data_IF_050499565786
#
_entry.id   IF_050499565786
#
_cell.length_a   1.000
_cell.length_b   1.000
_cell.length_c   1.000
_cell.angle_alpha   90.00
_cell.angle_beta   90.00
_cell.angle_gamma   90.00
#
_symmetry.space_group_name_H-M   'P 1'
#
loop_
_entity.id
_entity.type
_entity.pdbx_description
1 polymer ?
#
# COMPACT_ATOMS: atom_id res chain seq x y z
N UNK A 1 -70.53 8.30 55.51
CA UNK A 1 -70.70 9.28 54.28
C UNK A 1 -69.63 9.67 53.45
N UNK A 2 -69.30 9.84 52.33
CA UNK A 2 -68.55 9.75 51.36
C UNK A 2 -68.96 11.51 50.89
N UNK A 3 -67.72 11.98 51.46
CA UNK A 3 -67.71 13.39 51.56
C UNK A 3 -67.81 14.15 50.20
N UNK A 4 -68.73 15.01 49.70
CA UNK A 4 -69.33 15.34 48.57
C UNK A 4 -68.31 16.39 47.90
N UNK A 5 -67.21 16.29 48.68
CA UNK A 5 -66.28 17.58 48.32
C UNK A 5 -65.35 16.93 47.85
N UNK A 6 -65.26 16.02 47.90
CA UNK A 6 -63.93 14.85 47.73
C UNK A 6 -63.94 14.09 46.32
N UNK A 7 -65.41 13.77 45.73
CA UNK A 7 -65.94 13.01 44.81
C UNK A 7 -65.86 14.17 43.75
N UNK A 8 -66.30 15.33 43.91
CA UNK A 8 -66.02 16.73 43.27
C UNK A 8 -64.64 16.64 42.88
N UNK A 9 -64.16 16.85 43.54
CA UNK A 9 -62.37 17.41 43.05
C UNK A 9 -61.65 15.95 42.59
N UNK A 10 -62.13 14.57 42.67
CA UNK A 10 -61.76 13.57 41.87
C UNK A 10 -62.50 13.83 40.81
N UNK A 11 -63.42 13.87 40.51
CA UNK A 11 -63.96 14.47 39.13
C UNK A 11 -63.26 15.34 37.98
N UNK A 12 -62.98 16.03 38.46
CA UNK A 12 -62.46 17.48 38.09
C UNK A 12 -60.62 16.87 37.81
N UNK A 13 -60.31 16.58 38.81
CA UNK A 13 -58.68 15.77 38.34
C UNK A 13 -59.17 14.49 37.12
N UNK A 14 -59.93 14.27 37.29
CA UNK A 14 -60.20 12.83 35.91
C UNK A 14 -60.66 13.40 34.97
N UNK A 15 -61.18 14.65 34.62
CA UNK A 15 -61.59 15.37 33.47
C UNK A 15 -60.33 15.90 32.81
N UNK A 16 -59.62 16.74 33.80
CA UNK A 16 -58.30 17.43 33.15
C UNK A 16 -57.53 16.40 32.56
N UNK A 17 -57.39 15.14 33.48
CA UNK A 17 -56.27 13.87 32.57
C UNK A 17 -57.25 13.45 31.49
N UNK A 18 -57.96 13.54 31.28
CA UNK A 18 -58.85 12.95 29.75
C UNK A 18 -58.17 14.09 29.20
N UNK A 19 -58.45 14.95 28.86
CA UNK A 19 -58.25 16.25 28.34
C UNK A 19 -56.98 16.20 27.62
N UNK A 20 -55.65 16.34 29.06
CA UNK A 20 -54.67 16.24 28.56
C UNK A 20 -54.34 14.88 27.86
N UNK A 21 -54.83 13.94 27.95
CA UNK A 21 -54.39 12.71 27.03
C UNK A 21 -55.09 13.26 25.58
N UNK A 22 -56.53 13.50 25.29
CA UNK A 22 -56.71 13.92 24.15
C UNK A 22 -56.07 14.62 23.46
N UNK A 23 -55.67 15.84 23.98
CA UNK A 23 -54.69 17.08 23.64
C UNK A 23 -53.17 16.52 23.36
N UNK A 24 -52.95 15.32 23.76
CA UNK A 24 -51.41 15.00 23.66
C UNK A 24 -51.91 13.52 22.37
N UNK A 25 -53.04 12.94 22.17
CA UNK A 25 -53.11 12.26 21.40
C UNK A 25 -52.95 13.35 19.97
N UNK A 26 -53.97 14.45 19.71
CA UNK A 26 -54.48 15.29 18.90
C UNK A 26 -53.32 15.71 18.39
N UNK A 27 -52.00 15.73 19.18
CA UNK A 27 -50.85 16.36 18.67
C UNK A 27 -49.87 15.56 18.14
N UNK A 28 -50.12 14.40 18.69
CA UNK A 28 -48.92 13.35 18.19
C UNK A 28 -49.71 12.54 16.59
N UNK A 29 -50.87 12.33 17.24
CA UNK A 29 -51.42 11.20 15.93
C UNK A 29 -51.97 12.38 14.39
N UNK A 30 -51.60 13.61 14.47
CA UNK A 30 -52.32 14.40 13.39
C UNK A 30 -50.67 14.89 12.35
N UNK A 31 -49.58 14.43 12.74
CA UNK A 31 -48.67 14.02 11.70
C UNK A 31 -48.19 13.05 10.93
N UNK A 32 -49.28 12.09 10.90
CA UNK A 32 -49.11 10.97 10.17
C UNK A 32 -50.81 11.37 9.56
N UNK A 33 -51.10 12.31 8.62
CA UNK A 33 -51.92 12.03 7.52
C UNK A 33 -51.33 12.38 6.18
N UNK A 34 -51.06 10.96 5.60
CA UNK A 34 -51.37 11.05 4.40
C UNK A 34 -52.05 11.42 3.43
N UNK A 35 -51.74 12.40 2.36
CA UNK A 35 -52.95 12.88 1.81
C UNK A 35 -52.15 12.16 -0.23
N UNK A 36 -53.23 11.86 -0.44
CA UNK A 36 -53.01 11.57 -1.58
C UNK A 36 -52.84 12.57 -2.96
N UNK A 37 -51.73 13.45 -2.96
CA UNK A 37 -51.81 14.19 -3.92
C UNK A 37 -51.94 13.57 -5.36
N UNK A 38 -53.06 14.64 -5.90
CA UNK A 38 -53.20 14.15 -7.75
C UNK A 38 -51.72 14.39 -8.60
N UNK A 39 -51.78 13.87 -9.35
CA UNK A 39 -50.69 13.38 -10.34
C UNK A 39 -50.41 14.83 -11.29
N UNK A 40 -49.50 15.43 -11.22
CA UNK A 40 -48.95 16.12 -11.99
C UNK A 40 -47.60 15.24 -12.14
N UNK A 41 -47.16 15.17 -13.86
CA UNK A 41 -46.30 15.07 -14.02
C UNK A 41 -44.79 16.09 -13.62
N UNK A 42 -44.23 15.83 -12.86
CA UNK A 42 -42.98 16.18 -11.66
C UNK A 42 -41.92 15.36 -12.65
N UNK A 43 -41.00 15.72 -13.06
CA UNK A 43 -40.04 14.72 -13.44
C UNK A 43 -39.16 14.11 -12.43
N UNK A 44 -39.37 12.99 -12.00
CA UNK A 44 -38.46 12.48 -10.82
C UNK A 44 -37.06 12.62 -11.46
N UNK A 45 -36.80 13.51 -10.38
CA UNK A 45 -35.24 13.90 -10.08
C UNK A 45 -34.87 12.21 -9.45
N UNK A 46 -34.56 10.83 -10.42
CA UNK A 46 -34.01 9.86 -10.01
C UNK A 46 -32.39 10.52 -9.23
N UNK A 47 -32.10 10.65 -8.09
CA UNK A 47 -31.10 10.70 -7.20
C UNK A 47 -30.53 9.83 -7.49
N UNK A 48 -29.66 9.48 -9.03
CA UNK A 48 -28.83 8.07 -8.83
C UNK A 48 -27.77 8.48 -7.86
N UNK A 49 -27.74 7.07 -6.93
CA UNK A 49 -26.44 7.55 -5.78
C UNK A 49 -25.69 8.58 -6.22
N UNK A 50 -24.86 9.45 -5.82
CA UNK A 50 -23.74 9.59 -5.85
C UNK A 50 -22.59 9.08 -6.19
N UNK A 51 -22.21 8.21 -7.08
CA UNK A 51 -20.83 7.33 -6.81
C UNK A 51 -19.72 8.09 -6.15
N UNK A 52 -19.77 7.75 -5.01
CA UNK A 52 -18.94 8.28 -4.47
C UNK A 52 -17.69 7.29 -4.61
N UNK A 53 -16.88 7.52 -5.92
CA UNK A 53 -15.68 6.63 -5.78
C UNK A 53 -14.43 6.35 -4.39
N UNK A 54 -15.25 5.59 -3.65
CA UNK A 54 -14.71 4.99 -2.29
C UNK A 54 -13.83 3.68 -3.01
N UNK A 55 -12.99 3.84 -1.80
CA UNK A 55 -11.85 2.09 -1.87
C UNK A 55 -12.85 1.23 -1.92
N UNK A 56 -12.60 0.23 -2.72
CA UNK A 56 -13.85 -1.13 -2.55
C UNK A 56 -12.43 -2.48 -2.35
N UNK A 57 -13.21 -3.41 -1.27
CA UNK A 57 -12.13 -3.96 -0.45
C UNK A 57 -12.19 -5.23 -1.44
N UNK A 58 -10.57 -5.83 -1.78
CA UNK A 58 -10.34 -6.70 -3.08
C UNK A 58 -10.03 -8.22 -1.97
N UNK A 59 -9.83 -8.31 -0.66
CA UNK A 59 -9.62 -9.20 0.08
C UNK A 59 -10.61 -9.18 1.51
N UNK A 60 -11.01 -10.56 2.01
CA UNK A 60 -11.77 -10.56 3.31
C UNK A 60 -10.77 -11.06 4.58
N UNK A 61 -9.34 -11.21 3.96
CA UNK A 61 -8.02 -11.92 4.97
C UNK A 61 -6.97 -10.74 4.47
N UNK A 62 -6.44 -10.70 5.69
CA UNK A 62 -4.95 -9.61 5.72
C UNK A 62 -4.15 -10.38 4.60
N UNK A 63 -3.47 -9.68 3.41
CA UNK A 63 -2.49 -10.11 2.12
C UNK A 63 -1.08 -9.86 2.47
N UNK A 64 0.09 -10.72 1.94
CA UNK A 64 0.90 -10.52 1.49
C UNK A 64 0.99 -10.27 -0.32
N UNK A 65 2.08 -9.65 -0.38
CA UNK A 65 2.67 -9.40 -1.89
C UNK A 65 1.40 -9.23 -2.96
N UNK A 66 0.34 -8.34 -3.14
CA UNK A 66 -0.97 -8.19 -3.87
C UNK A 66 0.28 -7.97 -5.29
N UNK A 67 -0.25 -8.44 -6.42
CA UNK A 67 0.30 -8.38 -7.92
C UNK A 67 -0.57 -8.53 -8.81
N UNK A 68 -0.77 -8.09 -9.95
CA UNK A 68 -1.37 -7.96 -11.31
C UNK A 68 -1.00 -9.53 -11.51
N UNK A 69 -2.05 -9.89 -12.09
CA UNK A 69 -1.79 -11.57 -12.89
C UNK A 69 -1.39 -11.23 -14.14
N UNK A 70 -0.49 -12.52 -14.49
CA UNK A 70 -0.09 -12.70 -15.71
C UNK A 70 -1.04 -12.34 -17.09
N UNK A 71 -2.39 -12.11 -16.95
CA UNK A 71 -3.19 -11.77 -17.63
C UNK A 71 -3.43 -10.28 -17.49
N UNK A 72 -3.34 -9.89 -17.00
CA UNK A 72 -3.58 -8.49 -17.04
C UNK A 72 -5.21 -7.98 -16.35
N UNK A 73 -5.52 -9.47 -15.88
CA UNK A 73 -7.27 -8.90 -15.51
C UNK A 73 -7.67 -8.22 -14.30
N UNK A 74 -6.52 -9.43 -13.05
CA UNK A 74 -6.73 -9.75 -11.79
C UNK A 74 -5.93 -9.25 -10.92
N UNK A 75 -6.10 -9.21 -9.62
CA UNK A 75 -5.41 -9.29 -8.85
C UNK A 75 -4.97 -10.54 -8.03
N UNK A 76 -3.66 -11.01 -8.15
CA UNK A 76 -3.16 -11.83 -7.02
C UNK A 76 -2.61 -11.39 -5.80
N UNK A 77 -2.86 -12.29 -4.88
CA UNK A 77 -2.59 -11.97 -3.68
C UNK A 77 -2.42 -13.64 -2.59
N UNK A 78 -0.95 -13.48 -1.55
CA UNK A 78 -1.19 -13.94 -0.34
C UNK A 78 -2.09 -13.88 0.85
N UNK A 79 -2.84 -15.02 1.26
CA UNK A 79 -3.69 -14.71 2.27
C UNK A 79 -2.44 -14.68 3.44
N UNK A 80 -2.33 -14.02 4.81
CA UNK A 80 -0.79 -13.63 5.45
C UNK A 80 -1.12 -15.05 6.19
N UNK A 81 -2.27 -15.22 6.86
CA UNK A 81 -2.29 -16.09 7.98
C UNK A 81 -2.44 -17.33 7.43
N UNK A 82 -2.36 -17.84 5.90
CA UNK A 82 -3.10 -19.16 5.94
C UNK A 82 -1.91 -19.84 4.73
N UNK A 83 -0.96 -18.53 3.63
CA UNK A 83 -0.69 -19.06 2.68
C UNK A 83 -1.10 -19.66 1.43
N UNK A 84 -2.17 -19.56 1.29
CA UNK A 84 -2.87 -19.98 0.37
C UNK A 84 -3.40 -18.56 -0.76
N UNK A 85 -2.94 -18.36 -2.05
CA UNK A 85 -3.21 -17.65 -3.00
C UNK A 85 -5.12 -17.64 -3.36
N UNK A 86 -4.95 -16.09 -3.65
CA UNK A 86 -6.35 -15.91 -4.14
C UNK A 86 -6.19 -15.06 -5.31
N UNK A 87 -7.45 -14.88 -6.31
CA UNK A 87 -7.61 -14.27 -7.25
C UNK A 87 -8.68 -13.27 -7.33
N UNK A 88 -8.88 -12.38 -7.63
CA UNK A 88 -9.76 -11.44 -7.34
C UNK A 88 -10.06 -10.23 -8.61
N UNK A 89 -10.71 -10.14 -9.10
CA UNK A 89 -11.10 -8.64 -10.20
C UNK A 89 -10.77 -7.35 -9.92
N UNK A 90 -10.38 -6.57 -10.26
CA UNK A 90 -10.20 -4.79 -10.00
C UNK A 90 -11.24 -4.08 -9.59
N UNK A 91 -12.47 -4.54 -9.33
CA UNK A 91 -13.95 -4.12 -8.83
C UNK A 91 -14.32 -4.83 -7.67
N UNK A 92 -13.49 -6.00 -7.44
CA UNK A 92 -13.73 -6.95 -6.39
C UNK A 92 -14.60 -8.07 -6.17
N UNK A 93 -15.05 -8.27 -7.81
CA UNK A 93 -16.08 -9.66 -8.11
C UNK A 93 -14.93 -10.83 -8.31
N UNK A 94 -15.81 -11.39 -8.64
CA UNK A 94 -14.72 -13.16 -8.99
C UNK A 94 -13.34 -13.59 -8.01
N UNK A 95 -13.84 -13.19 -6.21
CA UNK A 95 -12.54 -13.38 -5.48
C UNK A 95 -12.94 -15.03 -5.51
N UNK A 96 -11.64 -15.78 -5.34
CA UNK A 96 -11.54 -17.07 -5.86
C UNK A 96 -10.57 -17.93 -5.41
N UNK A 97 -10.09 -18.54 -4.47
CA UNK A 97 -8.78 -19.46 -4.36
C UNK A 97 -7.82 -20.43 -5.48
N UNK A 98 -6.97 -19.74 -5.44
CA UNK A 98 -6.58 -20.77 -6.92
C UNK A 98 -5.19 -21.56 -6.61
N UNK A 99 -4.79 -21.76 -5.24
CA UNK A 99 -3.81 -22.63 -5.18
C UNK A 99 -4.06 -23.58 -4.29
N UNK A 100 -3.74 -25.03 -4.86
CA UNK A 100 -3.99 -26.39 -4.22
C UNK A 100 -3.35 -26.34 -2.70
N UNK A 101 -2.18 -26.26 -2.65
CA UNK A 101 -1.98 -26.17 -1.08
C UNK A 101 -1.69 -24.80 -0.40
N UNK A 102 -1.37 -24.89 0.95
CA UNK A 102 -1.21 -23.62 1.95
C UNK A 102 0.49 -23.93 2.16
N UNK A 103 0.59 -22.47 1.87
CA UNK A 103 2.71 -21.85 2.03
C UNK A 103 2.60 -21.85 3.56
N UNK A 104 2.67 -22.62 4.49
CA UNK A 104 2.56 -22.40 6.26
C UNK A 104 3.67 -21.76 6.23
N UNK A 105 3.72 -20.83 7.62
CA UNK A 105 5.10 -20.51 8.23
C UNK A 105 5.47 -19.00 7.02
N UNK A 106 4.96 -18.62 5.56
CA UNK A 106 5.04 -17.77 4.74
C UNK A 106 5.13 -16.35 5.52
N UNK A 107 5.60 -15.69 5.77
CA UNK A 107 6.52 -14.27 6.05
C UNK A 107 6.36 -13.28 4.87
N UNK A 108 7.28 -13.28 3.85
CA UNK A 108 7.42 -12.18 2.92
C UNK A 108 7.33 -13.10 1.74
N UNK A 109 7.19 -12.24 0.22
CA UNK A 109 7.32 -13.11 -1.17
C UNK A 109 7.80 -11.54 -1.79
N UNK A 110 8.78 -12.07 -2.96
CA UNK A 110 9.08 -11.13 -4.04
C UNK A 110 8.83 -11.94 -5.29
N UNK A 111 7.97 -11.64 -5.66
CA UNK A 111 7.66 -12.13 -7.20
C UNK A 111 8.52 -11.81 -8.12
N UNK A 112 8.80 -12.46 -9.13
CA UNK A 112 9.85 -12.33 -10.58
C UNK A 112 8.64 -11.35 -11.04
N UNK A 113 8.75 -10.43 -11.83
CA UNK A 113 8.50 -9.64 -13.57
C UNK A 113 7.48 -10.05 -13.93
N UNK A 114 7.93 -11.23 -13.85
CA UNK A 114 6.57 -12.43 -15.09
C UNK A 114 5.61 -13.15 -14.01
N UNK A 115 5.69 -13.10 -12.55
CA UNK A 115 4.33 -13.39 -11.88
C UNK A 115 4.43 -15.31 -11.84
N UNK A 116 5.59 -15.86 -12.64
CA UNK A 116 5.46 -17.34 -12.39
C UNK A 116 6.48 -17.74 -11.47
N UNK A 117 7.56 -17.00 -10.79
CA UNK A 117 8.53 -17.65 -9.73
C UNK A 117 8.38 -16.70 -8.60
N UNK A 118 8.74 -16.99 -7.27
CA UNK A 118 8.31 -16.54 -5.56
C UNK A 118 9.91 -16.76 -5.41
N UNK A 119 10.49 -15.66 -4.65
CA UNK A 119 11.71 -16.01 -3.54
C UNK A 119 10.38 -15.97 -2.03
N UNK A 120 10.28 -16.69 -1.51
CA UNK A 120 9.45 -16.91 -0.20
C UNK A 120 10.09 -17.02 0.98
N UNK A 121 10.14 -16.35 2.19
CA UNK A 121 10.47 -15.95 2.92
C UNK A 121 9.55 -17.28 3.90
N UNK A 122 10.16 -17.79 5.04
CA UNK A 122 9.37 -18.28 5.77
C UNK A 122 10.04 -18.77 7.17
N UNK A 123 9.00 -18.64 8.36
CA UNK A 123 9.76 -19.26 9.65
C UNK A 123 9.29 -20.45 9.56
N UNK A 124 10.22 -21.47 9.68
CA UNK A 124 10.35 -22.91 10.14
C UNK A 124 11.23 -23.14 11.27
N UNK A 125 10.47 -23.76 12.43
CA UNK A 125 11.00 -24.12 13.72
C UNK A 125 12.10 -23.06 14.46
N UNK A 126 11.52 -21.98 14.50
CA UNK A 126 12.13 -20.57 15.21
C UNK A 126 13.43 -19.96 13.67
N UNK A 127 13.54 -20.71 13.15
CA UNK A 127 14.56 -20.10 11.32
C UNK A 127 13.81 -19.54 10.79
N UNK A 128 14.66 -18.76 10.30
CA UNK A 128 14.46 -17.67 8.59
C UNK A 128 14.82 -18.52 7.58
N UNK A 129 14.25 -19.07 6.82
CA UNK A 129 14.72 -19.81 5.17
C UNK A 129 14.01 -18.99 4.26
N UNK A 130 14.57 -19.30 3.13
CA UNK A 130 14.78 -18.66 2.00
C UNK A 130 14.58 -19.66 0.49
N UNK A 131 13.21 -19.20 -0.09
CA UNK A 131 13.53 -20.61 -1.06
C UNK A 131 13.09 -19.73 -2.17
N UNK A 132 13.30 -20.35 -3.71
CA UNK A 132 13.10 -20.23 -4.55
C UNK A 132 11.72 -21.14 -4.79
N UNK A 133 10.79 -20.32 -5.41
CA UNK A 133 9.27 -21.58 -5.82
C UNK A 133 9.00 -20.85 -7.14
N UNK A 134 8.06 -22.31 -8.08
CA UNK A 134 7.15 -21.60 -8.46
C UNK A 134 6.09 -20.93 -7.52
N UNK A 135 5.17 -19.69 -8.11
CA UNK A 135 4.25 -19.21 -7.26
C UNK A 135 3.30 -19.92 -6.31
N UNK A 136 2.82 -21.39 -7.48
CA UNK A 136 1.39 -21.97 -6.50
C UNK A 136 2.04 -23.10 -5.83
N UNK A 137 3.42 -23.27 -5.57
CA UNK A 137 3.85 -23.85 -4.48
C UNK A 137 4.41 -25.31 -4.92
N UNK A 138 4.83 -25.15 -6.33
CA UNK A 138 5.57 -26.26 -7.16
C UNK A 138 6.97 -26.21 -6.63
N UNK A 139 7.82 -26.77 -7.47
CA UNK A 139 9.34 -27.28 -7.69
C UNK A 139 9.84 -26.01 -6.53
N UNK A 140 10.79 -26.21 -5.57
CA UNK A 140 11.59 -25.53 -4.98
C UNK A 140 13.14 -25.42 -4.61
N UNK A 141 13.77 -24.43 -4.06
CA UNK A 141 15.08 -24.50 -4.26
C UNK A 141 14.98 -23.72 -2.74
N UNK A 142 15.70 -24.11 -2.21
CA UNK A 142 16.52 -23.66 -0.52
C UNK A 142 17.61 -23.01 -1.32
N UNK A 143 17.60 -21.55 -0.61
CA UNK A 143 18.71 -20.60 -0.45
C UNK A 143 19.83 -20.53 0.28
N UNK A 144 20.92 -20.48 0.25
CA UNK A 144 21.89 -20.40 1.25
C UNK A 144 21.23 -19.72 2.08
N UNK A 145 21.23 -20.36 3.65
CA UNK A 145 21.02 -19.48 4.87
C UNK A 145 22.17 -17.48 5.06
N UNK A 146 22.87 -17.81 4.22
CA UNK A 146 23.98 -16.48 4.28
C UNK A 146 23.43 -15.22 3.40
N UNK A 147 22.16 -15.87 2.57
CA UNK A 147 21.58 -14.74 1.67
C UNK A 147 21.03 -13.83 2.69
N UNK A 148 20.87 -12.29 2.25
CA UNK A 148 19.80 -11.60 3.51
C UNK A 148 19.04 -10.45 2.34
N UNK A 149 19.26 -10.19 1.27
CA UNK A 149 18.59 -9.87 0.32
C UNK A 149 18.29 -10.44 -1.34
N UNK A 150 17.33 -10.31 -1.52
CA UNK A 150 17.10 -10.82 -3.37
C UNK A 150 16.79 -10.02 -4.18
N UNK A 151 16.97 -9.84 -5.41
CA UNK A 151 16.37 -8.98 -6.61
C UNK A 151 16.16 -9.97 -7.92
N UNK A 152 15.12 -9.91 -8.74
CA UNK A 152 14.67 -10.55 -9.95
C UNK A 152 14.95 -9.19 -10.93
N UNK A 153 15.80 -10.18 -11.53
CA UNK A 153 16.22 -9.49 -12.99
C UNK A 153 14.80 -9.08 -13.53
N UNK A 154 14.61 -7.63 -14.65
CA UNK A 154 13.71 -7.46 -15.28
C UNK A 154 12.74 -8.11 -16.13
N UNK A 155 13.72 -9.10 -16.47
CA UNK A 155 13.11 -10.20 -17.45
C UNK A 155 12.92 -11.38 -17.07
N UNK A 156 12.86 -11.44 -15.43
CA UNK A 156 12.58 -12.85 -14.79
C UNK A 156 13.96 -13.75 -14.94
N UNK A 157 14.92 -13.75 -15.54
CA UNK A 157 15.78 -14.99 -16.17
C UNK A 157 16.95 -15.15 -15.04
N UNK A 158 16.82 -13.91 -13.89
CA UNK A 158 18.02 -14.03 -12.93
C UNK A 158 17.88 -13.58 -11.88
N UNK A 159 18.46 -13.49 -10.65
CA UNK A 159 18.46 -13.22 -9.33
C UNK A 159 19.81 -12.26 -9.22
N UNK A 160 19.49 -11.46 -8.20
CA UNK A 160 21.27 -11.04 -7.64
C UNK A 160 20.38 -11.10 -5.98
N UNK A 161 21.38 -11.49 -5.66
CA UNK A 161 21.75 -11.71 -4.35
C UNK A 161 22.75 -11.14 -3.22
N UNK A 162 22.20 -11.19 -2.19
CA UNK A 162 23.06 -10.24 -1.20
C UNK A 162 24.07 -11.49 -0.28
N UNK A 163 24.93 -11.64 0.35
CA UNK A 163 25.52 -12.44 1.18
C UNK A 163 26.67 -11.78 2.11
N UNK A 164 26.33 -12.09 3.21
CA UNK A 164 27.53 -11.84 4.55
C UNK A 164 28.27 -12.18 4.22
N UNK A 165 29.70 -12.24 4.60
CA UNK A 165 30.97 -12.81 4.61
C UNK A 165 31.66 -12.63 5.97
N UNK A 166 31.19 -13.39 7.09
CA UNK A 166 31.80 -12.95 8.45
C UNK A 166 33.16 -12.62 8.81
N UNK A 167 33.76 -13.46 7.83
CA UNK A 167 35.41 -13.53 7.86
C UNK A 167 35.96 -12.31 7.75
N UNK A 168 35.65 -11.81 6.39
CA UNK A 168 36.61 -10.78 5.75
C UNK A 168 35.31 -9.41 6.42
N UNK A 169 33.93 -9.35 7.49
CA UNK A 169 32.99 -8.50 7.56
C UNK A 169 32.94 -8.03 6.24
N UNK A 170 32.45 -8.32 5.21
CA UNK A 170 32.12 -7.59 4.09
C UNK A 170 30.76 -8.08 2.92
N UNK A 171 29.95 -7.51 2.82
CA UNK A 171 29.25 -8.31 1.64
C UNK A 171 29.21 -8.72 0.08
N UNK A 172 28.88 -9.98 -0.26
CA UNK A 172 28.92 -10.05 -1.61
C UNK A 172 27.35 -10.29 -2.12
N UNK A 173 27.43 -9.39 -3.44
CA UNK A 173 26.75 -9.34 -4.31
C UNK A 173 27.04 -10.45 -5.53
N UNK A 174 26.14 -11.11 -5.94
CA UNK A 174 26.36 -11.97 -6.80
C UNK A 174 24.72 -12.60 -7.66
N UNK A 175 25.39 -12.09 -8.27
CA UNK A 175 24.10 -13.19 -10.14
C UNK A 175 23.95 -14.42 -10.25
N UNK A 176 22.57 -14.81 -9.86
CA UNK A 176 22.81 -16.31 -10.28
C UNK A 176 21.46 -16.23 -11.43
N UNK A 177 21.32 -17.19 -11.97
CA UNK A 177 20.07 -17.91 -12.52
C UNK A 177 18.43 -17.59 -12.25
N UNK A 178 17.35 -17.81 -12.61
CA UNK A 178 16.15 -18.16 -11.81
C UNK A 178 16.40 -18.92 -11.55
N UNK A 179 17.04 -20.06 -11.62
CA UNK A 179 17.01 -21.42 -10.67
C UNK A 179 17.89 -21.53 -9.50
N UNK A 180 18.32 -20.12 -9.58
CA UNK A 180 19.24 -20.23 -8.19
C UNK A 180 20.56 -21.24 -8.18
N UNK A 181 20.98 -21.34 -9.31
CA UNK A 181 22.17 -21.80 -9.95
C UNK A 181 23.25 -20.59 -10.47
N UNK A 182 24.44 -21.34 -11.18
CA UNK A 182 25.30 -20.45 -11.56
C UNK A 182 25.94 -19.16 -11.09
N UNK A 183 25.65 -19.57 -9.40
CA UNK A 183 26.16 -18.13 -8.83
C UNK A 183 27.63 -17.40 -9.55
N UNK A 184 27.90 -16.11 -9.85
CA UNK A 184 28.79 -15.32 -9.97
C UNK A 184 28.67 -13.79 -9.32
N UNK A 185 30.12 -13.66 -8.13
CA UNK A 185 30.29 -12.75 -7.94
C UNK A 185 30.21 -11.36 -8.73
N UNK A 186 30.08 -10.56 -8.44
CA UNK A 186 30.10 -8.79 -9.78
C UNK A 186 29.98 -7.71 -8.37
N UNK A 187 30.01 -7.97 -7.37
CA UNK A 187 30.10 -6.64 -6.23
C UNK A 187 30.84 -7.11 -4.97
N UNK A 188 31.66 -6.24 -4.84
CA UNK A 188 31.91 -6.50 -2.70
C UNK A 188 32.08 -5.78 -2.25
N UNK A 189 31.45 -4.87 -1.29
CA UNK A 189 31.74 -3.76 -0.28
C UNK A 189 31.92 -4.29 0.98
N UNK A 190 31.87 -2.82 1.99
CA UNK A 190 31.85 -3.04 3.70
C UNK A 190 30.54 -2.52 4.00
N UNK A 191 29.95 -1.56 3.19
CA UNK A 191 28.50 -1.43 3.63
C UNK A 191 27.34 -2.33 3.85
N UNK A 192 26.97 -2.19 4.64
CA UNK A 192 25.96 -3.43 5.90
C UNK A 192 24.28 -2.80 5.24
N UNK A 193 23.52 -3.68 5.79
CA UNK A 193 22.23 -2.99 5.36
C UNK A 193 22.00 -3.04 3.54
N UNK A 194 22.34 -3.89 3.46
CA UNK A 194 21.76 -3.53 2.02
C UNK A 194 20.45 -4.18 1.24
N UNK A 195 19.86 -3.32 0.34
CA UNK A 195 18.57 -2.96 -0.22
C UNK A 195 18.62 -3.65 -2.05
N UNK A 196 18.41 -4.77 -2.79
CA UNK A 196 18.97 -4.93 -3.89
C UNK A 196 17.21 -4.46 -4.69
N UNK A 197 17.17 -3.69 -5.90
CA UNK A 197 16.31 -4.06 -6.74
C UNK A 197 17.24 -4.41 -8.23
N UNK A 198 16.03 -4.30 -9.00
CA UNK A 198 16.96 -4.37 -10.74
C UNK A 198 16.15 -3.85 -11.54
N UNK A 199 16.19 -2.44 -11.27
CA UNK A 199 14.67 -1.68 -12.65
C UNK A 199 15.39 -2.10 -13.69
N UNK A 200 16.61 -2.12 -14.37
CA UNK A 200 16.87 -2.36 -15.81
C UNK A 200 18.06 -3.77 -15.82
N UNK A 201 18.05 -3.81 -17.20
CA UNK A 201 18.89 -5.35 -17.46
C UNK A 201 20.33 -5.18 -17.14
N UNK A 202 20.88 -3.57 -17.48
CA UNK A 202 22.12 -3.54 -17.07
C UNK A 202 22.36 -2.44 -15.19
N UNK A 203 21.31 -2.23 -14.86
CA UNK A 203 21.29 -1.72 -13.54
C UNK A 203 21.12 -2.64 -12.79
N UNK A 204 21.57 -3.12 -11.88
CA UNK A 204 21.47 -3.31 -10.16
C UNK A 204 21.62 -2.29 -9.41
N UNK A 205 20.16 -1.70 -9.16
CA UNK A 205 20.23 -0.66 -7.53
C UNK A 205 20.69 -1.24 -6.64
N UNK A 206 21.86 -0.34 -5.65
CA UNK A 206 22.06 -1.33 -4.56
C UNK A 206 21.96 0.17 -3.74
N UNK A 207 21.35 -0.01 -2.45
CA UNK A 207 20.67 1.34 -1.45
C UNK A 207 21.24 0.60 -0.12
N UNK A 208 21.47 1.34 0.64
CA UNK A 208 21.33 1.49 2.19
C UNK A 208 19.78 1.16 2.53
N UNK A 209 19.40 0.23 3.65
CA UNK A 209 18.47 0.73 4.77
C UNK A 209 18.30 2.29 4.93
N UNK A 210 16.92 2.06 5.02
CA UNK A 210 16.33 3.77 4.96
C UNK A 210 16.42 4.00 6.57
N UNK A 211 16.61 5.21 7.13
CA UNK A 211 16.83 6.01 8.50
C UNK A 211 16.67 7.41 8.24
N UNK A 212 15.65 7.82 9.33
CA UNK A 212 15.70 9.50 9.02
C UNK A 212 17.05 9.99 9.93
N UNK A 213 17.51 8.90 10.70
CA UNK A 213 18.97 9.61 11.31
C UNK A 213 20.05 9.01 10.95
N UNK A 214 20.26 8.43 9.98
CA UNK A 214 21.95 8.18 9.18
C UNK A 214 21.60 8.61 7.78
N UNK A 215 22.68 9.23 7.02
CA UNK A 215 22.61 9.24 5.64
C UNK A 215 22.68 7.72 4.97
N UNK A 216 21.94 7.90 4.28
CA UNK A 216 22.02 6.78 2.93
C UNK A 216 22.85 7.02 1.63
N UNK A 217 22.65 5.81 1.01
CA UNK A 217 23.37 5.78 -0.45
C UNK A 217 22.97 4.82 -0.98
N UNK A 218 22.92 5.43 -2.52
CA UNK A 218 22.52 4.64 -3.33
C UNK A 218 23.05 4.97 -4.25
N UNK A 219 23.55 3.36 -4.98
CA UNK A 219 24.66 2.97 -5.86
C UNK A 219 24.03 1.92 -6.93
N UNK A 220 24.64 2.38 -8.42
CA UNK A 220 24.07 0.66 -9.37
C UNK A 220 25.71 0.50 -9.71
N UNK A 221 25.21 -0.94 -9.51
CA UNK A 221 25.86 -1.68 -10.20
C UNK A 221 25.68 -2.21 -11.58
N UNK A 222 26.57 -2.30 -12.32
CA UNK A 222 26.22 -3.14 -13.83
C UNK A 222 26.46 -5.03 -13.72
N UNK A 223 25.16 -5.75 -13.88
CA UNK A 223 25.42 -6.84 -13.46
C UNK A 223 26.40 -7.99 -13.84
N UNK A 224 26.37 -7.52 -15.29
CA UNK A 224 27.50 -8.10 -16.10
C UNK A 224 28.83 -7.86 -16.24
N UNK A 225 29.54 -6.53 -15.54
CA UNK A 225 30.48 -6.28 -15.56
C UNK A 225 31.48 -5.93 -14.40
N UNK A 226 29.92 -5.85 -13.10
CA UNK A 226 30.40 -5.49 -11.97
C UNK A 226 31.16 -3.90 -11.53
N UNK A 227 31.06 -3.70 -12.51
CA UNK A 227 31.24 -2.03 -12.82
C UNK A 227 30.12 -0.73 -11.81
N UNK A 228 30.32 0.19 -11.35
CA UNK A 228 29.16 0.58 -9.94
C UNK A 228 29.66 1.96 -10.94
N UNK A 229 28.28 2.95 -10.04
CA UNK A 229 28.48 3.99 -9.72
C UNK A 229 27.26 4.60 -9.01
N UNK A 230 27.74 5.75 -8.29
CA UNK A 230 27.32 6.63 -7.01
C UNK A 230 26.05 7.21 -7.44
N UNK A 231 25.19 6.90 -6.92
CA UNK A 231 24.02 7.97 -7.24
C UNK A 231 23.59 9.07 -6.95
N UNK A 232 22.87 8.56 -5.38
CA UNK A 232 22.52 9.39 -4.08
C UNK A 232 23.15 9.21 -3.25
N UNK A 233 24.06 10.24 -2.37
CA UNK A 233 25.00 9.88 -0.87
C UNK A 233 24.33 11.06 -0.22
N UNK A 234 24.94 11.05 1.07
CA UNK A 234 24.91 12.28 2.08
C UNK A 234 23.72 12.46 2.63
N UNK A 235 22.02 11.75 2.28
CA UNK A 235 20.66 12.09 2.06
C UNK A 235 20.30 11.35 3.39
N UNK A 236 20.03 12.26 4.22
CA UNK A 236 19.09 11.54 5.49
C UNK A 236 17.90 11.03 5.17
N UNK A 237 17.40 9.98 5.80
CA UNK A 237 15.90 9.12 5.10
C UNK A 237 15.84 9.06 3.65
N UNK A 238 16.77 8.11 3.25
CA UNK A 238 17.02 8.06 1.64
C UNK A 238 16.54 6.69 2.07
N UNK A 239 15.59 7.05 0.84
CA UNK A 239 14.76 5.92 -0.02
C UNK A 239 14.79 6.21 -1.63
N UNK A 240 14.74 5.08 -2.14
CA UNK A 240 14.48 5.35 -3.97
C UNK A 240 14.11 4.19 -4.56
N UNK A 241 13.01 4.62 -5.27
CA UNK A 241 12.75 3.46 -6.51
C UNK A 241 12.50 4.20 -7.73
N UNK A 242 13.04 3.75 -8.76
CA UNK A 242 13.59 4.13 -10.31
C UNK A 242 12.10 4.12 -11.19
N UNK A 243 12.42 5.14 -11.84
CA UNK A 243 11.42 5.13 -12.98
C UNK A 243 11.02 3.84 -13.88
N UNK A 244 9.91 3.69 -14.59
CA UNK A 244 10.13 2.27 -15.15
C UNK A 244 11.08 2.28 -16.34
N UNK A 245 11.56 3.28 -17.06
CA UNK A 245 12.43 3.56 -18.14
C UNK A 245 14.19 3.30 -17.57
N UNK A 246 13.84 3.72 -16.29
CA UNK A 246 15.37 3.41 -15.10
C UNK A 246 16.34 4.65 -15.62
N UNK A 247 15.94 5.68 -16.41
CA UNK A 247 16.64 6.99 -16.48
C UNK A 247 16.65 8.29 -15.44
N UNK A 248 15.76 7.98 -14.53
CA UNK A 248 15.29 8.87 -13.20
C UNK A 248 15.24 7.93 -11.99
N UNK A 249 14.96 9.01 -10.73
CA UNK A 249 15.08 8.04 -9.48
C UNK A 249 13.81 8.89 -9.00
N UNK A 250 13.01 8.28 -7.99
CA UNK A 250 12.23 9.26 -7.24
C UNK A 250 12.52 8.55 -5.87
N UNK A 251 13.08 10.08 -4.87
CA UNK A 251 13.32 9.43 -3.56
C UNK A 251 13.34 10.48 -2.24
N UNK A 252 13.55 9.95 -1.40
CA UNK A 252 12.81 10.36 -0.34
C UNK A 252 14.08 11.28 1.09
N UNK A 253 14.02 12.20 1.19
CA UNK A 253 14.84 13.23 2.16
C UNK A 253 14.38 13.26 3.07
N UNK A 254 14.93 13.34 4.50
CA UNK A 254 14.31 14.05 5.94
C UNK A 254 15.54 15.37 6.19
N UNK A 255 15.18 15.84 7.42
CA UNK A 255 16.18 16.33 7.94
C UNK A 255 16.78 15.47 8.95
N UNK A 256 18.34 15.91 9.75
CA UNK A 256 19.20 15.18 10.12
C UNK A 256 18.50 14.20 11.40
N UNK A 257 17.33 15.21 11.96
CA UNK A 257 16.84 14.35 12.92
C UNK A 257 15.01 13.81 12.70
N UNK A 258 15.33 13.34 11.31
CA UNK A 258 14.29 12.84 10.70
C UNK A 258 13.00 13.24 10.76
N UNK A 259 13.33 14.24 10.08
CA UNK A 259 11.57 15.43 10.68
C UNK A 259 11.35 16.03 8.87
N UNK A 260 10.43 16.36 8.64
CA UNK A 260 10.20 16.91 7.28
C UNK A 260 10.24 15.93 5.86
N UNK A 261 9.47 14.80 5.79
CA UNK A 261 9.95 14.28 4.77
C UNK A 261 9.52 14.82 3.77
N UNK A 262 10.01 14.26 2.48
CA UNK A 262 9.85 14.86 1.54
C UNK A 262 10.11 14.08 0.26
N UNK A 263 9.62 13.87 -0.55
CA UNK A 263 9.18 13.47 -2.12
C UNK A 263 10.29 14.52 -3.01
N UNK A 264 11.41 13.72 -4.07
CA UNK A 264 12.17 14.57 -4.97
C UNK A 264 12.46 13.52 -5.80
N UNK A 265 13.02 14.43 -7.16
CA UNK A 265 13.03 13.51 -8.50
C UNK A 265 14.20 13.79 -8.47
N UNK A 266 15.12 13.15 -9.88
CA UNK A 266 16.72 13.12 -9.82
C UNK A 266 16.75 12.35 -11.13
N UNK A 267 18.07 13.09 -11.81
CA UNK A 267 18.15 11.79 -13.12
C UNK A 267 19.13 10.79 -12.62
N UNK A 268 19.40 9.58 -13.68
CA UNK A 268 20.24 8.45 -12.87
C UNK A 268 21.24 8.92 -12.69
N UNK A 269 21.93 9.81 -13.20
CA UNK A 269 23.07 10.36 -11.86
C UNK A 269 23.12 10.75 -11.26
N UNK A 270 22.17 11.23 -10.44
CA UNK A 270 21.81 12.10 -8.87
C UNK A 270 21.52 13.82 -9.35
N UNK A 271 21.55 13.98 -10.66
CA UNK A 271 21.69 15.15 -11.04
C UNK A 271 20.08 15.53 -11.22
N UNK A 272 19.80 17.24 -11.47
CA UNK A 272 18.63 17.47 -11.88
C UNK A 272 17.44 17.84 -11.15
N UNK A 273 17.85 18.02 -9.88
CA UNK A 273 17.04 17.50 -8.61
C UNK A 273 15.67 18.32 -8.51
N UNK A 274 14.81 17.83 -8.58
CA UNK A 274 13.18 18.47 -8.18
C UNK A 274 12.10 18.33 -7.16
N UNK A 275 12.16 19.26 -6.27
CA UNK A 275 11.53 19.23 -4.96
C UNK A 275 9.79 18.87 -5.40
N UNK A 276 9.53 17.28 -5.32
CA UNK A 276 7.78 17.10 -6.20
C UNK A 276 6.49 17.78 -5.36
N UNK A 277 6.64 18.10 -4.21
CA UNK A 277 6.11 19.60 -3.22
C UNK A 277 4.90 18.10 -2.62
N UNK A 278 5.58 16.79 -2.47
CA UNK A 278 4.57 15.75 -1.01
C UNK A 278 5.78 15.47 -0.18
N UNK A 279 5.13 15.42 1.11
CA UNK A 279 5.26 15.24 1.85
C UNK A 279 4.59 13.56 2.31
N UNK A 280 5.07 12.63 1.57
CA UNK A 280 4.86 11.13 2.03
C UNK A 280 6.21 9.81 2.18
N UNK A 281 5.82 9.11 2.21
CA UNK A 281 7.19 7.83 2.12
C UNK A 281 6.75 7.47 0.20
N UNK A 282 7.81 6.96 -0.43
CA UNK A 282 8.01 6.07 -1.69
C UNK A 282 7.26 5.05 -1.75
N UNK A 283 7.05 4.26 -0.94
CA UNK A 283 6.24 2.62 -1.03
C UNK A 283 4.53 3.47 -0.89
N UNK A 284 4.31 4.22 -0.83
CA UNK A 284 3.19 5.21 -0.85
C UNK A 284 2.87 5.80 -2.15
N UNK A 285 3.47 5.43 -3.46
CA UNK A 285 3.45 5.87 -4.33
C UNK A 285 3.69 4.96 -5.44
N UNK A 286 3.40 5.07 -6.64
CA UNK A 286 3.23 4.29 -7.89
C UNK A 286 3.05 5.03 -9.38
N UNK A 287 4.12 5.06 -9.69
CA UNK A 287 4.49 5.47 -11.46
C UNK A 287 3.35 4.76 -12.43
N UNK A 288 2.61 6.08 -12.53
CA UNK A 288 2.19 5.20 -14.56
C UNK A 288 3.10 4.81 -15.34
N UNK A 289 2.59 4.69 -16.00
CA UNK A 289 3.28 3.68 -17.69
C UNK A 289 3.58 4.79 -18.76
N UNK A 290 3.30 6.15 -17.80
CA UNK A 290 3.70 7.88 -19.27
C UNK A 290 4.90 8.14 -18.50
N UNK A 291 5.27 7.78 -17.38
CA UNK A 291 6.72 7.99 -16.80
C UNK A 291 6.56 9.50 -16.42
N UNK A 292 5.47 10.33 -16.58
CA UNK A 292 4.81 11.32 -16.31
C UNK A 292 4.07 11.56 -14.86
N UNK A 293 3.47 10.86 -14.33
CA UNK A 293 2.22 10.67 -13.70
C UNK A 293 2.61 9.80 -12.50
N UNK A 294 2.40 10.33 -10.83
CA UNK A 294 2.97 9.78 -9.99
C UNK A 294 1.65 9.54 -8.81
N UNK A 295 1.00 8.72 -8.68
CA UNK A 295 -0.30 8.07 -7.91
C UNK A 295 0.35 7.89 -6.62
N UNK A 296 0.08 8.92 -5.63
CA UNK A 296 0.06 8.96 -4.46
C UNK A 296 -0.79 8.68 -3.61
N UNK A 297 -0.56 7.84 -2.11
CA UNK A 297 -1.65 8.09 -0.95
C UNK A 297 -0.51 9.16 -0.49
N UNK A 298 -1.12 10.23 -0.05
CA UNK A 298 -0.55 11.38 0.89
C UNK A 298 -1.08 11.77 1.83
N UNK A 299 -0.55 11.35 3.63
CA UNK A 299 -1.10 11.65 4.58
C UNK A 299 -1.28 13.31 4.93
N UNK A 300 -2.55 13.19 5.24
CA UNK A 300 -3.04 14.58 5.64
C UNK A 300 -2.39 15.39 7.11
N UNK A 301 -1.72 14.73 7.61
CA UNK A 301 -0.88 14.84 8.87
C UNK A 301 0.09 13.92 9.30
N UNK A 302 1.42 14.17 9.05
CA UNK A 302 2.66 14.14 9.67
C UNK A 302 2.99 14.00 11.49
N UNK A 303 2.57 12.84 11.95
CA UNK A 303 3.33 13.31 13.56
C UNK A 303 4.78 13.55 13.37
N UNK A 304 4.42 15.32 14.22
CA UNK A 304 5.88 15.62 14.69
C UNK A 304 7.02 15.13 15.33
N UNK A 305 6.40 14.51 16.12
CA UNK A 305 7.04 13.60 17.40
C UNK A 305 7.75 12.70 17.06
N UNK A 306 7.61 12.12 15.35
CA UNK A 306 7.95 10.98 14.99
C UNK A 306 9.48 11.10 13.99
N UNK A 307 10.20 10.23 14.49
CA UNK A 307 11.35 9.70 13.47
C UNK A 307 10.93 9.45 12.09
N UNK A 308 11.03 10.06 10.92
CA UNK A 308 10.59 9.39 9.70
C UNK A 308 12.29 8.57 9.10
N UNK A 309 11.46 7.96 8.54
CA UNK A 309 10.42 6.57 8.41
C UNK A 309 10.95 5.68 9.24
N UNK A 310 11.94 5.82 10.17
CA UNK A 310 11.96 5.02 11.19
C UNK A 310 10.64 4.62 12.07
N UNK A 311 10.21 5.31 12.51
CA UNK A 311 9.25 5.22 14.06
C UNK A 311 8.09 4.40 12.92
N UNK A 312 7.98 4.91 11.55
CA UNK A 312 6.28 4.54 10.90
C UNK A 312 6.99 2.99 10.56
N UNK A 313 8.04 2.58 9.92
CA UNK A 313 8.33 1.24 9.84
C UNK A 313 8.64 0.28 10.89
N UNK A 314 8.76 0.53 12.35
CA UNK A 314 8.36 -0.08 13.60
C UNK A 314 6.86 0.47 14.22
N UNK A 315 6.15 0.46 13.14
CA UNK A 315 4.65 0.62 13.60
C UNK A 315 4.55 1.40 14.67
N UNK A 316 5.08 2.41 15.24
CA UNK A 316 4.93 3.45 16.07
C UNK A 316 3.66 4.46 15.74
N UNK A 317 3.91 5.04 14.48
CA UNK A 317 3.12 5.55 14.06
C UNK A 317 2.26 4.67 12.83
N UNK A 318 0.78 5.44 12.41
CA UNK A 318 0.21 4.96 11.23
C UNK A 318 -0.47 6.96 10.30
N UNK A 319 -0.50 6.53 9.66
CA UNK A 319 -1.28 8.21 8.47
C UNK A 319 -2.98 7.85 8.09
N UNK A 320 -3.32 8.46 7.58
CA UNK A 320 -4.76 8.76 6.93
C UNK A 320 -4.37 9.47 6.18
N UNK A 321 -4.47 8.96 4.79
CA UNK A 321 -3.94 9.16 3.85
C UNK A 321 -5.03 9.61 2.74
N UNK A 322 -5.20 10.94 2.16
CA UNK A 322 -5.52 11.32 0.89
C UNK A 322 -5.13 11.08 -0.42
N UNK A 323 -5.94 10.22 -1.29
CA UNK A 323 -4.97 9.89 -2.73
C UNK A 323 -5.42 10.90 -4.00
N UNK A 324 -3.60 11.33 -4.67
CA UNK A 324 -3.11 11.88 -5.39
C UNK A 324 -3.22 11.67 -6.85
N UNK A 325 -2.92 12.40 -7.91
CA UNK A 325 -2.50 12.54 -9.07
C UNK A 325 -1.46 13.55 -9.04
N UNK A 326 -0.40 12.86 -9.61
CA UNK A 326 0.55 13.87 -9.24
C UNK A 326 1.13 14.28 -11.21
N UNK A 327 0.89 15.16 -11.85
CA UNK A 327 1.83 15.35 -12.96
C UNK A 327 3.59 16.00 -12.70
N UNK A 328 4.56 15.23 -13.27
CA UNK A 328 5.43 15.16 -12.38
C UNK A 328 6.61 16.49 -13.32
N UNK A 329 5.82 16.60 -14.47
CA UNK A 329 6.54 17.77 -15.45
C UNK A 329 6.14 19.71 -14.82
N UNK A 330 4.57 19.28 -14.69
CA UNK A 330 3.90 20.61 -14.14
C UNK A 330 3.89 20.66 -12.37
N UNK A 331 3.92 19.79 -11.91
CA UNK A 331 3.99 19.67 -10.43
C UNK A 331 2.37 19.67 -9.98
N UNK A 332 1.63 20.12 -10.88
CA UNK A 332 0.15 20.11 -11.00
C UNK A 332 -0.69 18.46 -10.07
N UNK A 333 -1.64 18.87 -9.39
CA UNK A 333 -2.02 17.77 -8.47
C UNK A 333 -3.24 17.47 -7.97
N UNK A 334 -4.49 16.71 -8.14
CA UNK A 334 -5.16 16.20 -8.71
C UNK A 334 -6.07 15.18 -7.23
N UNK A 335 -6.65 15.73 -6.48
CA UNK A 335 -7.30 14.63 -5.29
C UNK A 335 -8.11 13.56 -6.49
N UNK A 336 -7.57 12.39 -6.06
CA UNK A 336 -9.07 10.95 -6.61
C UNK A 336 -10.00 10.94 -5.40
N UNK A 337 -9.12 10.77 -4.13
CA UNK A 337 -10.12 10.34 -2.95
C UNK A 337 -9.44 10.94 -1.73
N UNK A 338 -10.52 11.38 -1.01
CA UNK A 338 -10.36 12.08 -0.06
C UNK A 338 -10.84 11.44 1.58
N UNK A 339 -10.01 10.93 2.52
CA UNK A 339 -10.38 10.11 3.58
C UNK A 339 -11.41 11.08 4.26
N UNK A 340 -11.46 12.41 4.43
CA UNK A 340 -12.74 12.99 5.15
C UNK A 340 -11.66 13.29 6.29
N UNK A 341 -12.62 14.32 7.64
CA UNK A 341 -11.91 14.74 8.51
C UNK A 341 -12.48 13.45 9.75
N UNK A 342 -13.37 12.76 9.38
CA UNK A 342 -13.90 11.54 10.70
C UNK A 342 -13.19 10.49 10.27
N UNK A 343 -11.87 9.63 10.98
CA UNK A 343 -11.37 8.68 11.25
C UNK A 343 -12.80 7.68 10.88
N UNK A 344 -14.06 7.54 11.27
CA UNK A 344 -14.54 6.45 11.27
C UNK A 344 -15.66 6.17 10.13
N UNK A 345 -15.24 7.24 9.48
CA UNK A 345 -15.86 6.93 7.99
C UNK A 345 -14.57 5.96 7.12
N UNK A 346 -13.52 7.05 6.80
CA UNK A 346 -12.40 6.25 6.03
C UNK A 346 -11.11 6.28 6.60
N UNK A 347 -10.42 5.76 6.53
CA UNK A 347 -9.21 5.36 7.47
C UNK A 347 -7.72 4.54 6.84
N UNK A 348 -7.54 4.87 5.86
CA UNK A 348 -6.60 4.43 4.45
C UNK A 348 -5.26 4.71 5.04
N UNK A 349 -4.29 3.98 5.75
CA UNK A 349 -2.81 4.08 5.43
C UNK A 349 -2.60 3.30 4.38
N UNK A 350 -2.07 3.41 3.80
CA UNK A 350 -1.69 3.06 2.36
C UNK A 350 -0.71 2.70 1.77
N UNK A 351 -0.32 0.94 1.95
CA UNK A 351 0.77 0.58 1.40
C UNK A 351 1.18 -0.65 0.28
N UNK A 352 2.20 -1.04 -0.07
CA UNK A 352 2.00 -1.70 -1.27
C UNK A 352 1.35 -1.01 -2.96
N UNK A 353 1.26 -0.16 -3.10
CA UNK A 353 0.03 0.64 -4.27
C UNK A 353 1.08 0.59 -5.79
N UNK A 354 0.00 -0.04 -5.96
CA UNK A 354 0.46 -0.24 -7.74
C UNK A 354 -0.95 0.15 -8.72
N UNK A 355 -0.95 0.65 -9.94
CA UNK A 355 -1.80 0.51 -10.82
C UNK A 355 -2.41 -0.88 -11.49
N UNK A 356 -3.78 -0.93 -11.83
CA UNK A 356 -4.21 -1.53 -12.95
C UNK A 356 -3.48 -1.75 -14.20
N UNK A 357 -2.94 -2.48 -14.85
CA UNK A 357 -2.61 -2.42 -16.48
C UNK A 357 -2.99 -1.02 -17.36
N UNK A 358 -4.26 -0.96 -17.57
CA UNK A 358 -5.38 0.31 -18.23
C UNK A 358 -5.31 1.15 -17.12
N UNK A 359 -4.38 1.52 -15.77
CA UNK A 359 -4.61 2.52 -15.13
C UNK A 359 -5.97 2.63 -14.13
N UNK A 360 -6.94 2.29 -14.37
CA UNK A 360 -8.35 2.48 -14.15
C UNK A 360 -8.35 2.00 -12.70
N UNK A 361 -7.69 1.75 -11.77
CA UNK A 361 -8.00 1.03 -10.71
C UNK A 361 -6.07 1.51 -10.21
N UNK A 362 -6.24 2.09 -8.83
CA UNK A 362 -5.03 2.18 -7.91
C UNK A 362 -5.79 1.23 -6.96
N UNK A 363 -4.45 0.03 -6.90
CA UNK A 363 -4.63 -0.96 -5.69
C UNK A 363 -3.62 -0.71 -4.45
N UNK A 364 -3.95 -1.29 -3.44
CA UNK A 364 -3.40 -0.92 -2.19
C UNK A 364 -3.71 -1.42 -1.31
N UNK A 365 -2.35 -1.95 -0.02
CA UNK A 365 -3.10 -2.99 1.12
C UNK A 365 -2.96 -1.78 2.56
N UNK A 366 -4.35 -1.35 2.69
CA UNK A 366 -4.22 -0.47 3.94
C UNK A 366 -3.54 -1.28 5.06
N UNK A 367 -2.53 -0.41 5.98
CA UNK A 367 -1.60 -0.66 7.14
C UNK A 367 -2.37 -0.97 8.19
N UNK A 368 -3.78 -0.27 8.50
CA UNK A 368 -4.23 -0.88 9.79
C UNK A 368 -5.21 -1.99 10.12
N UNK A 369 -5.71 -2.29 8.61
CA UNK A 369 -6.26 -3.56 9.08
C UNK A 369 -5.82 -4.80 7.73
N UNK A 370 -4.96 -4.51 6.86
CA UNK A 370 -4.00 -5.48 6.25
C UNK A 370 -4.71 -5.66 5.21
N UNK A 371 -5.71 -5.71 4.87
CA UNK A 371 -6.58 -6.13 3.88
C UNK A 371 -6.15 -5.14 2.37
N UNK A 372 -6.77 -5.93 1.11
CA UNK A 372 -6.03 -5.39 -0.06
C UNK A 372 -8.21 -4.58 -0.62
N UNK A 373 -7.39 -3.35 -1.09
CA UNK A 373 -8.18 -2.34 -1.25
C UNK A 373 -8.19 -1.72 -2.84
N UNK A 374 -9.04 -1.46 -3.85
CA UNK A 374 -8.91 -0.93 -5.24
C UNK A 374 -9.49 0.54 -5.03
N UNK A 375 -9.29 1.26 -5.81
CA UNK A 375 -9.83 2.57 -5.96
C UNK A 375 -9.93 3.19 -7.06
N UNK A 376 -10.53 3.64 -7.61
CA UNK A 376 -11.02 4.26 -9.40
C UNK A 376 -9.84 5.50 -9.58
N UNK A 377 -9.35 5.27 -10.71
CA UNK A 377 -8.37 6.43 -10.43
C UNK A 377 -9.11 7.75 -11.19
N UNK A 378 -10.50 7.70 -12.16
CA UNK A 378 -11.25 8.46 -12.81
C UNK A 378 -12.79 8.37 -12.39
#
# INVERSE_FOLDING_TARGET
MVNRKFVIIAAAVLILLLIGAYVAYALFYRQTSFSPGTTKKGNEIVIEPEIINRPVPLSQKKVLAPTVDASEKKVKYYSKSEGNIYEVNFDGSNLSRISSANLAGLLQVFWAPNKEKIVGVFQENETIKKYLHDYQGGQSIRLNEKINQVAWSPDSSRIAVESANSDTKTNVISTADAGGDNFKNIFQTRINDLVLEWPTLDKLSVRTKTSGLSEGLLITVNPDSGSFNSVLHGIYGLNAKWFPLGDKVLYSATTNEGKDIKLFTANQNGQEVKDIGAATLIEKCAFSQDDRTLFCAIPQRLSRNAVWPDDYYKGLVTTRDDFWKINLETGTKTQIFNSGPDARDYNYDAIDIFLSPKENYLIFVNKKDGLLYSLKTE
#
